data_IF_782512996846
#
_entry.id   IF_782512996846
#
_cell.length_a   1.000
_cell.length_b   1.000
_cell.length_c   1.000
_cell.angle_alpha   90.00
_cell.angle_beta   90.00
_cell.angle_gamma   90.00
#
_symmetry.space_group_name_H-M   'P 1'
#
loop_
_entity.id
_entity.type
_entity.pdbx_description
1 polymer ?
#
# COMPACT_ATOMS: atom_id res chain seq x y z
N UNK A 1 13.49 14.68 -21.95
CA UNK A 1 13.66 13.77 -20.62
C UNK A 1 12.90 12.71 -20.32
N UNK A 2 12.52 11.86 -21.17
CA UNK A 2 11.00 10.98 -20.83
C UNK A 2 11.12 11.01 -18.98
N UNK A 3 10.09 11.37 -18.50
CA UNK A 3 9.70 11.61 -17.63
C UNK A 3 9.69 9.98 -17.08
N UNK A 4 10.40 9.09 -16.49
CA UNK A 4 9.99 7.87 -15.75
C UNK A 4 8.73 7.46 -15.06
N UNK A 5 7.55 7.20 -15.81
CA UNK A 5 6.73 6.38 -15.61
C UNK A 5 6.72 4.93 -14.29
N UNK A 6 7.10 4.86 -12.70
CA UNK A 6 7.80 3.73 -12.36
C UNK A 6 5.95 2.99 -11.78
N UNK A 7 6.07 1.71 -11.63
CA UNK A 7 5.60 0.98 -11.57
C UNK A 7 4.92 0.84 -9.66
N UNK A 8 3.95 0.38 -9.22
CA UNK A 8 3.77 0.72 -7.92
C UNK A 8 3.66 -0.80 -7.67
N UNK A 9 4.52 -1.47 -6.69
CA UNK A 9 4.22 -2.49 -5.90
C UNK A 9 3.89 -2.12 -4.29
N UNK A 10 2.70 -3.08 -4.08
CA UNK A 10 2.06 -2.82 -2.49
C UNK A 10 2.69 -4.16 -1.99
N UNK A 11 2.93 -3.94 -0.59
CA UNK A 11 3.92 -5.11 0.39
C UNK A 11 2.51 -4.85 1.52
N UNK A 12 2.56 -5.64 1.84
CA UNK A 12 1.66 -6.01 3.36
C UNK A 12 0.15 -5.83 3.09
N UNK A 13 -0.58 -6.33 3.59
CA UNK A 13 -1.73 -6.02 3.51
C UNK A 13 -2.47 -4.90 3.66
N UNK A 14 -3.35 -4.35 3.15
CA UNK A 14 -4.29 -3.21 3.37
C UNK A 14 -4.79 -3.16 4.57
N UNK A 15 -5.11 -1.81 5.30
CA UNK A 15 -6.03 -1.86 6.17
C UNK A 15 -5.60 -3.11 7.47
N UNK A 16 -4.63 -3.76 7.80
CA UNK A 16 -4.29 -4.20 8.45
C UNK A 16 -3.84 -3.74 9.97
N UNK A 17 -3.04 -2.55 10.22
CA UNK A 17 -3.49 -1.78 11.23
C UNK A 17 -4.99 -1.65 11.90
N UNK A 18 -5.95 -0.72 10.90
CA UNK A 18 -7.08 -1.19 11.92
C UNK A 18 -7.95 -2.16 12.35
N UNK A 19 -7.65 -2.99 11.19
CA UNK A 19 -7.81 -4.31 11.17
C UNK A 19 -6.98 -5.04 12.97
N UNK A 20 -5.96 -4.38 12.91
CA UNK A 20 -5.44 -5.17 14.53
C UNK A 20 -6.34 -4.67 15.45
N UNK A 21 -6.07 -3.19 15.60
CA UNK A 21 -6.88 -2.27 16.38
C UNK A 21 -7.92 -2.77 16.82
N UNK A 22 -8.59 -2.82 16.24
CA UNK A 22 -10.15 -2.81 16.13
C UNK A 22 -10.59 -4.91 16.56
N UNK A 23 -9.60 -5.59 15.98
CA UNK A 23 -9.56 -6.89 16.75
C UNK A 23 -8.92 -6.87 18.05
N UNK A 24 -8.39 -6.45 18.70
CA UNK A 24 -7.97 -6.09 20.35
C UNK A 24 -9.01 -5.83 20.94
N UNK A 25 -10.06 -4.27 19.97
CA UNK A 25 -11.05 -4.12 21.17
C UNK A 25 -12.43 -4.62 20.93
N UNK A 26 -12.56 -5.95 19.61
CA UNK A 26 -13.57 -6.73 20.02
C UNK A 26 -13.21 -7.84 21.08
N UNK A 27 -12.15 -8.20 21.15
CA UNK A 27 -11.25 -8.93 22.42
C UNK A 27 -11.64 -8.87 23.87
N UNK A 28 -12.16 -7.18 24.13
CA UNK A 28 -12.12 -6.26 24.97
C UNK A 28 -13.67 -6.48 25.66
N UNK A 29 -14.57 -7.03 24.63
CA UNK A 29 -15.61 -6.77 25.13
C UNK A 29 -16.75 -5.26 24.30
N UNK A 30 -16.01 -4.39 23.61
CA UNK A 30 -16.46 -3.76 23.00
C UNK A 30 -17.47 -3.72 21.79
N UNK A 31 -18.47 -4.37 21.67
CA UNK A 31 -19.40 -3.89 20.82
C UNK A 31 -19.81 -4.41 19.33
N UNK A 32 -18.32 -5.02 19.12
CA UNK A 32 -18.23 -5.31 17.50
C UNK A 32 -18.51 -6.96 17.42
N UNK A 33 -19.14 -7.10 16.32
CA UNK A 33 -19.37 -8.72 16.79
C UNK A 33 -18.91 -9.81 15.52
N UNK A 34 -17.21 -9.45 15.62
CA UNK A 34 -16.88 -9.84 14.55
C UNK A 34 -15.84 -10.74 15.35
N UNK A 35 -15.91 -11.89 15.33
CA UNK A 35 -14.81 -12.98 15.26
C UNK A 35 -13.40 -12.87 14.22
N UNK A 36 -12.61 -12.21 14.89
CA UNK A 36 -11.23 -12.33 14.11
C UNK A 36 -10.72 -12.67 14.70
N UNK A 37 -9.99 -14.25 13.79
CA UNK A 37 -8.77 -14.79 14.31
C UNK A 37 -7.84 -14.40 15.03
N UNK A 38 -7.36 -15.26 15.80
CA UNK A 38 -5.95 -14.81 16.96
C UNK A 38 -4.90 -14.47 15.49
N UNK A 39 -5.56 -15.42 14.40
CA UNK A 39 -4.74 -15.63 13.67
C UNK A 39 -4.55 -14.52 12.64
N UNK A 40 -5.72 -13.70 12.67
CA UNK A 40 -5.26 -12.40 11.85
C UNK A 40 -4.20 -11.24 12.73
N UNK A 41 -4.50 -11.19 13.91
CA UNK A 41 -3.85 -10.45 14.79
C UNK A 41 -2.41 -10.75 14.81
N UNK A 42 -2.14 -12.32 14.96
CA UNK A 42 -0.75 -12.70 14.73
C UNK A 42 -0.16 -12.48 13.22
N UNK A 43 -0.75 -12.49 12.06
CA UNK A 43 -0.65 -12.01 10.83
C UNK A 43 -0.21 -10.57 10.65
N UNK A 44 -0.85 -9.70 11.66
CA UNK A 44 -0.90 -8.22 11.28
C UNK A 44 0.86 -7.78 12.03
N UNK A 45 0.83 -8.46 13.10
CA UNK A 45 2.26 -8.39 13.79
C UNK A 45 3.55 -9.03 13.04
N UNK A 46 2.88 -10.01 12.77
CA UNK A 46 4.12 -10.77 11.56
C UNK A 46 4.82 -9.81 10.56
N UNK A 47 3.99 -9.52 9.86
CA UNK A 47 3.64 -8.27 8.64
C UNK A 47 4.36 -6.98 9.02
N UNK A 48 4.23 -6.26 10.31
CA UNK A 48 4.82 -5.36 10.82
C UNK A 48 6.26 -5.36 11.32
N UNK A 49 7.05 -6.79 11.81
CA UNK A 49 8.17 -7.15 11.86
C UNK A 49 8.94 -7.12 10.48
N UNK A 50 7.91 -7.60 9.79
CA UNK A 50 8.94 -7.90 8.24
C UNK A 50 9.45 -6.50 7.59
N UNK A 51 9.03 -5.43 8.20
CA UNK A 51 8.81 -4.38 7.10
C UNK A 51 10.66 -3.58 7.01
N UNK A 52 11.37 -3.86 7.82
CA UNK A 52 12.88 -3.66 7.60
C UNK A 52 13.39 -4.66 6.73
N UNK A 53 13.27 -5.36 6.55
CA UNK A 53 13.33 -6.67 5.72
C UNK A 53 13.29 -6.10 4.35
N UNK A 54 11.43 -5.63 3.54
CA UNK A 54 10.98 -5.63 2.49
C UNK A 54 11.82 -4.20 2.14
N UNK A 55 12.36 -3.31 2.99
CA UNK A 55 12.95 -1.93 2.80
C UNK A 55 14.10 -2.64 1.85
N UNK A 56 14.66 -3.31 2.96
CA UNK A 56 16.47 -3.66 2.64
C UNK A 56 16.06 -4.91 1.03
N UNK A 57 15.06 -5.28 0.94
CA UNK A 57 14.67 -6.00 -0.62
C UNK A 57 14.93 -4.69 -1.84
N UNK A 58 13.55 -3.97 -0.90
CA UNK A 58 13.80 -3.09 -2.21
C UNK A 58 14.99 -1.79 -2.65
N UNK A 59 15.50 -1.52 -1.45
CA UNK A 59 16.89 -0.88 -1.78
C UNK A 59 17.83 -1.85 -2.52
N UNK A 60 18.29 -2.99 -2.18
CA UNK A 60 18.81 -3.44 -3.13
C UNK A 60 18.60 -4.17 -4.13
N UNK A 61 17.20 -4.62 -4.34
CA UNK A 61 16.76 -4.68 -5.94
C UNK A 61 17.07 -3.50 -7.47
N UNK A 62 16.32 -2.32 -6.82
CA UNK A 62 16.17 -1.72 -7.65
C UNK A 62 15.72 0.49 -7.66
N UNK A 63 16.52 0.71 -6.35
CA UNK A 63 16.79 2.21 -5.72
C UNK A 63 15.12 2.61 -5.68
N UNK A 64 14.69 1.48 -5.00
CA UNK A 64 12.82 2.06 -5.15
C UNK A 64 12.46 3.15 -3.87
N UNK A 65 11.77 4.04 -4.55
CA UNK A 65 11.32 5.10 -3.91
C UNK A 65 10.35 4.07 -2.93
N UNK A 66 10.60 4.44 -1.28
CA UNK A 66 8.99 3.77 -0.56
C UNK A 66 8.34 5.19 -0.05
N UNK A 67 6.62 5.01 -0.09
CA UNK A 67 5.73 5.59 0.46
C UNK A 67 5.06 4.79 1.80
N UNK A 68 5.11 5.34 2.73
CA UNK A 68 3.94 5.01 3.57
C UNK A 68 2.79 5.41 4.01
N UNK A 69 1.42 5.17 3.85
CA UNK A 69 0.44 5.44 3.96
C UNK A 69 0.54 5.98 5.79
N UNK A 70 0.29 7.14 5.93
CA UNK A 70 0.12 7.54 7.33
C UNK A 70 -0.92 8.09 7.60
N UNK A 71 -1.78 7.85 8.92
CA UNK A 71 -2.94 8.55 9.39
C UNK A 71 -3.40 7.79 8.81
N UNK A 72 -4.92 8.31 8.58
CA UNK A 72 -5.87 8.27 8.18
C UNK A 72 -6.15 7.97 6.55
N UNK A 73 -7.34 7.02 6.12
CA UNK A 73 -7.44 6.94 4.58
C UNK A 73 -6.36 6.00 3.55
N UNK A 74 -5.99 5.12 4.11
CA UNK A 74 -4.82 3.88 4.10
C UNK A 74 -4.42 4.29 2.26
N UNK A 75 -4.32 3.34 1.85
CA UNK A 75 -3.87 2.88 0.55
C UNK A 75 -4.05 3.78 -0.26
N UNK A 76 -5.30 3.90 -0.11
CA UNK A 76 -5.66 5.35 -1.38
C UNK A 76 -5.64 6.55 -1.36
N UNK A 77 -4.94 6.72 -0.05
CA UNK A 77 -4.86 7.92 0.42
C UNK A 77 -3.51 8.43 0.13
N UNK A 78 -2.67 7.55 -0.16
CA UNK A 78 -1.48 7.46 0.12
C UNK A 78 -0.93 7.54 -1.85
N UNK A 79 -1.47 6.49 -2.39
CA UNK A 79 -1.69 6.61 -4.13
C UNK A 79 -1.94 7.72 -4.34
N UNK A 80 -3.33 8.59 -4.41
CA UNK A 80 -3.63 9.80 -4.31
C UNK A 80 -2.32 10.74 -3.97
N UNK A 81 -1.87 11.09 -3.01
CA UNK A 81 -1.21 12.05 -2.24
C UNK A 81 0.10 11.83 -2.85
N UNK A 82 0.75 10.20 -3.02
CA UNK A 82 2.36 10.38 -3.84
C UNK A 82 1.85 11.05 -5.52
N UNK A 83 1.07 10.48 -6.29
CA UNK A 83 0.92 11.16 -7.64
C UNK A 83 0.44 12.51 -7.88
N UNK A 84 0.04 13.20 -6.46
CA UNK A 84 -0.01 14.90 -6.64
C UNK A 84 1.70 15.17 -6.22
N UNK A 85 2.10 14.42 -5.65
CA UNK A 85 3.73 15.18 -5.39
C UNK A 85 4.62 14.56 -6.20
N UNK A 86 4.06 13.84 -7.51
CA UNK A 86 4.93 13.50 -8.65
C UNK A 86 4.53 14.20 -9.90
N UNK A 87 3.18 14.97 -9.18
CA UNK A 87 2.90 15.94 -10.86
C UNK A 87 2.40 14.67 -11.62
N UNK A 88 1.91 13.42 -11.22
CA UNK A 88 1.25 12.02 -12.61
C UNK A 88 0.18 11.96 -12.39
N UNK A 89 -0.53 11.27 -13.39
CA UNK A 89 -1.38 10.59 -13.17
C UNK A 89 -1.36 9.33 -12.88
N UNK A 90 -2.30 8.36 -12.07
CA UNK A 90 -1.66 6.97 -11.88
C UNK A 90 -3.08 6.06 -12.41
N UNK A 91 -2.40 4.76 -12.78
CA UNK A 91 -3.64 3.74 -12.99
C UNK A 91 -3.10 2.26 -11.96
N UNK A 92 -4.14 2.01 -11.17
CA UNK A 92 -4.15 0.67 -10.37
C UNK A 92 -5.05 -0.08 -10.72
N UNK A 93 -4.73 -1.41 -10.06
CA UNK A 93 -5.68 -2.90 -9.87
C UNK A 93 -6.01 -2.49 -8.61
N UNK A 94 -7.16 -2.57 -7.44
CA UNK A 94 -7.28 -2.81 -6.74
C UNK A 94 -7.26 -4.24 -6.16
N UNK A 95 -7.92 -5.02 -6.74
CA UNK A 95 -7.54 -6.35 -6.54
C UNK A 95 -6.47 -7.00 -6.74
N UNK A 96 -5.42 -6.20 -7.03
CA UNK A 96 -3.72 -7.21 -7.12
C UNK A 96 -3.34 -7.05 -5.97
N UNK A 97 -3.89 -5.96 -5.06
CA UNK A 97 -3.64 -5.09 -3.58
C UNK A 97 -3.55 -6.28 -2.68
N UNK A 98 -2.88 -7.01 -2.04
CA UNK A 98 -2.53 -7.46 -0.57
C UNK A 98 -3.81 -7.51 0.37
N UNK A 99 -4.69 -8.09 1.04
CA UNK A 99 -5.68 -7.87 1.54
C UNK A 99 -5.92 -8.69 2.15
N UNK A 100 -6.46 -8.84 3.60
CA UNK A 100 -6.60 -10.19 5.08
C UNK A 100 -8.42 -10.10 4.27
N UNK A 101 -8.67 -11.38 4.09
CA UNK A 101 -10.02 -12.08 4.32
C UNK A 101 -10.77 -10.85 5.58
N UNK A 102 -10.10 -10.79 6.78
CA UNK A 102 -10.78 -10.67 8.05
C UNK A 102 -11.15 -8.56 7.85
N UNK A 103 -9.72 -8.41 7.23
CA UNK A 103 -10.31 -6.78 6.91
C UNK A 103 -11.17 -6.76 6.06
N UNK A 104 -11.26 -7.45 5.03
CA UNK A 104 -12.60 -7.51 3.84
C UNK A 104 -14.17 -7.55 4.92
N UNK A 105 -14.16 -8.28 6.16
CA UNK A 105 -14.74 -8.76 6.63
C UNK A 105 -15.49 -7.59 7.63
N UNK A 106 -14.44 -7.24 7.95
CA UNK A 106 -14.46 -6.42 9.19
C UNK A 106 -15.23 -5.02 8.40
N UNK A 107 -14.73 -4.46 7.09
CA UNK A 107 -14.81 -3.55 6.38
C UNK A 107 -16.49 -3.71 5.64
N UNK A 108 -16.89 -4.39 5.42
CA UNK A 108 -18.29 -4.84 5.26
C UNK A 108 -19.42 -4.51 6.36
N UNK A 109 -18.66 -4.90 7.67
CA UNK A 109 -19.63 -4.84 9.19
C UNK A 109 -19.29 -2.95 9.39
N UNK A 110 -18.15 -2.57 9.18
CA UNK A 110 -18.25 -1.07 9.40
C UNK A 110 -19.00 -0.42 7.88
N UNK A 111 -19.24 -1.07 6.97
CA UNK A 111 -20.19 0.07 5.68
C UNK A 111 -18.50 1.02 5.44
N UNK A 112 -17.11 0.33 5.17
CA UNK A 112 -15.83 1.26 4.83
C UNK A 112 -15.31 0.40 3.84
N UNK A 113 -14.52 1.17 2.73
CA UNK A 113 -13.95 0.87 1.70
C UNK A 113 -12.73 0.22 2.42
N UNK A 114 -12.07 -0.77 2.29
CA UNK A 114 -11.35 -1.64 2.76
C UNK A 114 -9.71 -1.10 2.71
N UNK A 115 -9.75 -0.38 1.60
CA UNK A 115 -8.41 0.32 1.17
C UNK A 115 -8.78 1.27 1.63
N UNK A 116 -9.39 2.51 2.14
CA UNK A 116 -9.15 3.65 3.73
C UNK A 116 -8.65 3.20 4.24
N UNK A 117 -9.16 1.95 4.89
CA UNK A 117 -8.65 1.66 6.28
C UNK A 117 -7.43 2.04 6.45
N UNK A 118 -7.26 2.50 7.76
CA UNK A 118 -5.22 2.26 8.17
C UNK A 118 -4.34 1.74 8.03
N UNK A 119 -3.17 1.57 7.83
CA UNK A 119 -2.27 0.54 6.97
C UNK A 119 -0.62 0.92 7.38
N UNK A 120 -0.19 -0.03 7.69
CA UNK A 120 0.58 -0.08 8.04
C UNK A 120 1.86 -0.64 6.04
N UNK A 121 1.01 -0.96 5.40
CA UNK A 121 1.55 -1.37 4.25
C UNK A 121 2.22 -0.39 3.40
N UNK A 122 3.29 -0.63 2.60
CA UNK A 122 4.11 -0.42 2.38
C UNK A 122 4.14 -0.52 0.58
N UNK A 123 4.58 0.84 -0.27
CA UNK A 123 4.36 1.33 -1.51
C UNK A 123 5.77 1.49 -2.12
N UNK A 124 6.23 0.71 -2.93
CA UNK A 124 7.45 0.81 -3.73
C UNK A 124 7.20 1.53 -4.78
N UNK A 125 8.00 3.01 -5.78
CA UNK A 125 7.86 2.94 -7.08
C UNK A 125 9.22 2.57 -7.31
N UNK A 126 9.22 1.79 -8.70
CA UNK A 126 10.41 1.17 -9.19
C UNK A 126 10.17 0.61 -10.76
N UNK A 127 10.95 0.98 -11.43
CA UNK A 127 10.87 0.11 -12.79
C UNK A 127 10.93 -0.90 -13.21
N UNK A 128 11.06 -2.02 -11.86
CA UNK A 128 11.28 -3.00 -11.56
C UNK A 128 10.22 -4.11 -10.85
N UNK A 129 8.97 -3.38 -11.03
CA UNK A 129 7.70 -3.57 -10.24
C UNK A 129 7.49 -5.21 -10.15
N UNK A 130 7.33 -5.77 -10.90
CA UNK A 130 6.85 -7.40 -10.81
C UNK A 130 8.39 -8.07 -10.39
N UNK A 131 9.00 -7.89 -10.72
CA UNK A 131 10.63 -8.35 -9.79
C UNK A 131 10.49 -8.08 -8.55
N UNK A 132 10.64 -6.59 -8.02
CA UNK A 132 10.50 -6.59 -6.58
C UNK A 132 9.57 -7.46 -6.32
N UNK A 133 8.56 -7.52 -6.33
CA UNK A 133 7.23 -8.24 -6.05
C UNK A 133 7.41 -9.70 -5.62
N UNK A 134 7.99 -10.24 -6.82
CA UNK A 134 8.47 -11.75 -6.40
C UNK A 134 9.59 -11.57 -5.90
N UNK A 135 10.56 -10.95 -5.51
CA UNK A 135 11.71 -10.86 -4.67
C UNK A 135 10.84 -11.01 -2.84
N UNK A 136 10.18 -9.88 -2.67
CA UNK A 136 9.39 -9.77 -1.54
C UNK A 136 8.46 -11.20 -0.65
N UNK A 137 7.85 -11.68 -2.15
CA UNK A 137 7.13 -13.22 -2.22
C UNK A 137 8.32 -14.46 -1.51
N UNK A 138 9.21 -14.17 -2.06
CA UNK A 138 10.53 -15.53 -2.06
C UNK A 138 10.64 -14.91 -0.61
N UNK A 139 10.36 -14.45 0.27
CA UNK A 139 10.70 -13.74 1.46
C UNK A 139 9.36 -13.77 2.10
N UNK A 140 8.54 -14.17 1.69
CA UNK A 140 7.28 -14.68 2.43
C UNK A 140 6.35 -13.15 2.65
N UNK A 141 6.97 -12.16 2.05
CA UNK A 141 5.78 -10.67 2.22
C UNK A 141 5.09 -11.10 1.00
N UNK A 142 4.20 -10.88 1.72
CA UNK A 142 3.19 -10.66 0.02
C UNK A 142 2.92 -9.38 -0.24
N UNK A 143 3.11 -9.37 -1.42
CA UNK A 143 3.04 -8.15 -2.49
C UNK A 143 2.89 -8.41 -4.06
N UNK A 144 2.42 -7.73 -4.20
CA UNK A 144 1.96 -7.40 -5.91
C UNK A 144 2.66 -6.01 -6.73
N UNK A 145 2.71 -6.36 -7.76
CA UNK A 145 2.62 -5.25 -8.91
C UNK A 145 1.16 -4.51 -8.78
N UNK A 146 0.62 -3.54 -8.35
CA UNK A 146 -0.61 -3.01 -8.86
C UNK A 146 -0.93 -2.27 -9.62
N UNK A 147 0.34 -1.69 -10.11
CA UNK A 147 -0.02 -0.47 -11.05
C UNK A 147 1.07 0.47 -11.40
N UNK A 148 0.62 1.31 -11.73
CA UNK A 148 1.94 2.34 -11.90
C UNK A 148 1.64 3.60 -12.51
N UNK A 149 2.31 4.79 -12.19
CA UNK A 149 2.34 5.82 -12.88
C UNK A 149 1.98 6.10 -14.13
N UNK A 150 1.27 6.98 -14.75
CA UNK A 150 1.25 7.85 -16.21
C UNK A 150 1.12 9.05 -16.37
N UNK A 151 1.49 9.53 -17.88
CA UNK A 151 0.97 10.79 -17.94
C UNK A 151 -0.35 11.25 -17.83
N UNK A 152 -0.37 12.30 -17.68
CA UNK A 152 -1.40 13.56 -17.01
C UNK A 152 -1.38 13.80 -15.50
N UNK A 153 -2.78 14.04 -15.31
CA UNK A 153 -2.81 14.38 -13.71
C UNK A 153 -4.40 13.25 -13.26
N UNK A 154 -4.53 12.36 -14.06
CA UNK A 154 -6.25 11.05 -13.54
C UNK A 154 -5.21 10.24 -12.89
N UNK A 155 -6.27 9.98 -11.62
CA UNK A 155 -5.83 9.13 -10.57
C UNK A 155 -7.07 7.88 -10.68
N UNK A 156 -6.80 6.99 -11.25
CA UNK A 156 -8.07 5.84 -11.78
C UNK A 156 -7.32 4.24 -10.92
N UNK A 157 -8.82 4.09 -10.47
CA UNK A 157 -8.81 2.46 -10.55
C UNK A 157 -9.01 2.31 -11.93
N UNK A 158 -8.55 1.15 -12.28
CA UNK A 158 -8.86 0.31 -13.52
C UNK A 158 -9.34 -1.11 -13.31
N UNK A 159 -10.04 -1.56 -13.99
CA UNK A 159 -10.52 -2.86 -13.91
C UNK A 159 -10.95 -3.14 -15.71
N UNK A 160 -10.36 -4.14 -16.07
CA UNK A 160 -11.01 -4.81 -17.68
C UNK A 160 -10.94 -3.12 -18.28
N UNK A 161 -12.08 -2.92 -18.58
CA UNK A 161 -12.79 -1.39 -19.39
C UNK A 161 -13.18 -0.60 -18.53
N UNK A 162 -13.36 -1.08 -17.37
CA UNK A 162 -14.12 0.26 -16.07
C UNK A 162 -12.70 0.84 -15.40
N UNK A 163 -13.14 2.34 -15.69
CA UNK A 163 -12.20 3.34 -14.73
C UNK A 163 -12.78 4.12 -14.07
N UNK A 164 -12.18 4.13 -12.58
CA UNK A 164 -13.09 4.87 -11.46
C UNK A 164 -11.91 5.81 -10.70
N UNK A 165 -12.38 7.39 -11.00
CA UNK A 165 -10.90 8.04 -10.28
C UNK A 165 -11.27 7.91 -8.67
N UNK A 166 -9.90 7.82 -8.29
CA UNK A 166 -9.70 7.78 -7.07
C UNK A 166 -10.25 9.11 -5.90
N UNK A 167 -10.83 9.16 -5.61
CA UNK A 167 -11.20 10.78 -4.56
C UNK A 167 -10.41 11.43 -3.95
N UNK A 168 -9.98 12.37 -3.65
CA UNK A 168 -9.09 13.60 -3.03
C UNK A 168 -9.33 13.13 -1.54
N UNK A 169 -8.15 12.39 -0.47
CA UNK A 169 -8.25 12.12 0.66
C UNK A 169 -8.75 13.71 1.40
N UNK A 170 -9.10 13.34 2.56
CA UNK A 170 -9.91 14.24 3.40
C UNK A 170 -8.56 15.46 3.73
N UNK A 171 -8.95 16.37 4.38
CA UNK A 171 -7.97 16.95 4.73
C UNK A 171 -7.57 16.59 5.96
N UNK A 172 -5.67 16.65 6.07
CA UNK A 172 -4.93 16.46 7.57
C UNK A 172 -4.43 15.24 7.09
N UNK A 173 -4.77 14.74 6.01
CA UNK A 173 -3.80 13.14 5.92
C UNK A 173 -2.29 13.57 4.76
N UNK A 174 -1.17 13.33 5.55
CA UNK A 174 -0.17 13.21 5.03
C UNK A 174 0.52 12.27 4.85
N UNK A 175 1.75 12.33 3.81
CA UNK A 175 2.31 10.85 3.24
C UNK A 175 3.59 11.29 3.38
N UNK A 176 4.15 10.63 4.50
CA UNK A 176 5.50 9.98 4.90
C UNK A 176 6.37 9.52 4.10
N UNK A 177 7.03 9.88 3.03
CA UNK A 177 7.79 9.84 1.55
C UNK A 177 9.10 9.81 1.94
N UNK A 178 9.51 8.42 2.10
CA UNK A 178 11.00 8.16 1.95
C UNK A 178 11.37 7.88 0.74
N UNK A 179 12.74 8.69 0.35
CA UNK A 179 12.86 8.39 -1.14
C UNK A 179 14.62 8.30 -1.05
N UNK A 180 14.38 6.96 -1.12
CA UNK A 180 15.78 6.04 -1.46
C UNK A 180 16.73 7.15 -2.53
N UNK A 181 17.04 7.71 -2.41
CA UNK A 181 18.25 9.00 -3.86
C UNK A 181 19.32 7.84 -3.78
N UNK A 182 19.60 6.48 -4.67
CA UNK A 182 20.35 6.26 -5.25
C UNK A 182 21.55 7.50 -5.81
N UNK A 183 22.28 7.87 -4.84
CA UNK A 183 23.58 8.84 -5.35
C UNK A 183 23.92 8.03 -6.66
N UNK A 184 23.37 8.48 -7.79
CA UNK A 184 24.28 7.95 -9.24
C UNK A 184 25.94 8.44 -8.83
N UNK A 185 26.55 8.09 -8.56
CA UNK A 185 27.89 8.60 -8.47
C UNK A 185 28.33 8.23 -10.06
N UNK A 186 28.14 10.09 -10.60
CA UNK A 186 28.58 10.41 -11.21
C UNK A 186 29.94 10.11 -11.36
N UNK A 187 30.49 9.38 -11.58
CA UNK A 187 31.99 9.00 -12.31
C UNK A 187 32.14 10.21 -13.62
N UNK A 188 33.05 10.73 -12.93
CA UNK A 188 33.77 11.76 -13.89
C UNK A 188 34.89 11.60 -14.28
#
# INVERSE_FOLDING_TARGET
MSRAYPEIVAAFSAGNLETERLSEECGAGKGINVRLSGAAISLCKSEREAREEARRIAENACGASICLPYGRGGILAALYLAAVRRQSGLEIRLRDVPILPETVALSETLGKNPYRMDTEALLFFTDYGDSLARSLRAKGIPAACIGRFVPGLDKCVVDKTEREYINRPERGIELEAEVFETERKTDA
#
